data_IF_278743122233
#
_entry.id   IF_278743122233
#
_cell.length_a   1.000
_cell.length_b   1.000
_cell.length_c   1.000
_cell.angle_alpha   90.00
_cell.angle_beta   90.00
_cell.angle_gamma   90.00
#
_symmetry.space_group_name_H-M   'P 1'
#
loop_
_entity.id
_entity.type
_entity.pdbx_description
1 polymer ?
#
# COMPACT_ATOMS: atom_id res chain seq x y z
N UNK A 1 -21.64 -3.40 -64.95
CA UNK A 1 -20.31 -2.57 -64.48
C UNK A 1 -19.89 -3.31 -63.42
N UNK A 2 -18.93 -4.49 -63.66
CA UNK A 2 -17.27 -4.45 -63.86
C UNK A 2 -17.00 -3.75 -62.47
N UNK A 3 -15.93 -3.67 -61.56
CA UNK A 3 -14.91 -5.58 -61.48
C UNK A 3 -14.57 -4.96 -60.12
N UNK A 4 -14.17 -6.02 -58.95
CA UNK A 4 -13.01 -7.03 -59.12
C UNK A 4 -12.40 -6.11 -58.02
N UNK A 5 -12.24 -7.00 -57.29
CA UNK A 5 -10.40 -7.06 -55.97
C UNK A 5 -10.76 -8.70 -55.47
N UNK A 6 -9.89 -9.90 -56.07
CA UNK A 6 -9.27 -10.80 -55.36
C UNK A 6 -8.21 -10.30 -54.76
N UNK A 7 -7.60 -10.98 -53.00
CA UNK A 7 -7.32 -12.29 -53.54
C UNK A 7 -6.99 -12.68 -52.20
N UNK A 8 -6.73 -13.85 -51.71
CA UNK A 8 -6.42 -14.82 -50.92
C UNK A 8 -5.11 -15.13 -50.74
N UNK A 9 -4.64 -15.19 -49.41
CA UNK A 9 -3.60 -15.97 -48.96
C UNK A 9 -3.45 -16.81 -48.07
N UNK A 10 -3.46 -18.59 -48.16
CA UNK A 10 -4.00 -19.60 -47.78
C UNK A 10 -2.27 -20.12 -47.74
N UNK A 11 -2.60 -20.71 -46.49
CA UNK A 11 -1.40 -22.12 -46.19
C UNK A 11 -0.20 -22.50 -46.51
N UNK A 12 0.76 -22.07 -45.46
CA UNK A 12 2.28 -23.09 -45.35
C UNK A 12 2.52 -23.99 -44.84
N UNK A 13 2.89 -25.01 -45.44
CA UNK A 13 3.19 -26.09 -45.60
C UNK A 13 4.24 -26.20 -44.65
N UNK A 14 4.22 -27.61 -43.45
CA UNK A 14 4.82 -27.58 -41.80
C UNK A 14 5.87 -28.41 -42.77
N UNK A 15 6.74 -28.53 -43.67
CA UNK A 15 8.17 -28.55 -43.64
C UNK A 15 8.99 -27.47 -43.86
N UNK A 16 8.59 -26.49 -44.34
CA UNK A 16 9.22 -24.87 -43.97
C UNK A 16 9.54 -24.67 -42.13
N UNK A 17 9.20 -25.29 -41.41
CA UNK A 17 9.36 -24.86 -40.21
C UNK A 17 10.31 -25.58 -39.48
N UNK A 18 10.61 -26.65 -40.08
CA UNK A 18 11.82 -27.53 -39.29
C UNK A 18 13.32 -27.39 -39.89
N UNK A 19 13.28 -26.25 -41.23
CA UNK A 19 14.58 -25.89 -41.53
C UNK A 19 15.56 -24.76 -40.86
N UNK A 20 13.90 -23.83 -40.41
CA UNK A 20 14.46 -22.43 -39.36
C UNK A 20 15.36 -22.81 -38.04
N UNK A 21 14.64 -24.39 -37.43
CA UNK A 21 15.28 -24.57 -36.60
C UNK A 21 17.03 -25.01 -36.26
N UNK A 22 16.91 -25.80 -37.28
CA UNK A 22 18.15 -26.32 -37.54
C UNK A 22 19.49 -25.60 -37.85
N UNK A 23 19.25 -24.13 -37.84
CA UNK A 23 20.33 -23.24 -38.46
C UNK A 23 20.72 -22.07 -37.03
N UNK A 24 20.30 -22.40 -35.95
CA UNK A 24 20.94 -21.62 -34.70
C UNK A 24 21.43 -22.45 -33.64
N UNK A 25 21.43 -23.91 -33.90
CA UNK A 25 22.33 -24.66 -32.30
C UNK A 25 23.48 -25.30 -32.74
N UNK A 26 24.32 -24.37 -33.82
CA UNK A 26 25.43 -25.11 -34.00
C UNK A 26 26.84 -23.40 -34.02
N UNK A 27 26.38 -23.10 -32.92
CA UNK A 27 28.07 -21.71 -32.68
C UNK A 27 27.95 -21.90 -31.20
N UNK A 28 27.97 -23.38 -30.80
CA UNK A 28 29.07 -23.51 -29.20
C UNK A 28 29.81 -24.80 -29.73
N UNK A 29 30.44 -24.67 -29.81
CA UNK A 29 32.12 -25.71 -29.21
C UNK A 29 32.80 -25.52 -30.73
N UNK A 30 33.99 -24.57 -30.63
CA UNK A 30 35.34 -24.75 -31.10
C UNK A 30 36.25 -23.44 -30.85
N UNK A 31 37.43 -23.71 -29.41
CA UNK A 31 38.65 -24.20 -30.07
C UNK A 31 39.56 -23.85 -28.18
N UNK A 32 39.09 -24.98 -27.97
CA UNK A 32 40.53 -25.10 -27.01
C UNK A 32 41.96 -25.10 -27.39
N UNK A 33 42.62 -23.86 -27.15
CA UNK A 33 44.13 -23.80 -27.42
C UNK A 33 44.87 -23.55 -26.12
N UNK A 34 45.86 -24.66 -25.67
CA UNK A 34 46.44 -24.92 -24.80
C UNK A 34 47.39 -23.88 -23.56
N UNK A 35 47.45 -24.50 -22.46
CA UNK A 35 48.44 -24.17 -20.94
C UNK A 35 49.86 -24.02 -22.06
N UNK A 36 50.52 -23.34 -21.74
CA UNK A 36 51.51 -22.69 -21.10
C UNK A 36 51.89 -21.90 -20.03
N UNK A 37 53.05 -23.28 -19.08
CA UNK A 37 53.57 -22.33 -18.18
C UNK A 37 54.09 -21.35 -17.99
N UNK A 38 53.68 -20.29 -17.34
CA UNK A 38 54.35 -19.13 -16.81
C UNK A 38 54.28 -18.95 -15.49
N UNK A 39 55.77 -19.52 -14.56
CA UNK A 39 55.47 -19.20 -13.44
C UNK A 39 55.54 -17.58 -12.87
N UNK A 40 54.76 -16.95 -12.19
CA UNK A 40 55.38 -15.53 -11.39
C UNK A 40 56.50 -15.29 -10.75
N UNK A 41 57.52 -14.51 -11.17
CA UNK A 41 58.59 -14.30 -10.38
C UNK A 41 57.76 -13.12 -9.35
N UNK A 42 57.94 -13.70 -8.02
CA UNK A 42 57.02 -12.70 -6.94
C UNK A 42 58.59 -11.75 -7.08
N UNK A 43 58.57 -10.21 -7.58
CA UNK A 43 58.49 -9.30 -7.32
C UNK A 43 58.41 -8.75 -5.88
N UNK A 44 59.10 -8.68 -4.42
CA UNK A 44 58.49 -8.41 -3.92
C UNK A 44 58.91 -6.21 -3.65
N UNK A 45 58.25 -5.87 -3.65
CA UNK A 45 57.89 -4.11 -4.14
C UNK A 45 58.92 -4.03 -2.30
N UNK A 46 59.71 -2.75 -2.65
CA UNK A 46 60.60 -2.49 -1.56
C UNK A 46 59.26 -1.30 -0.26
N UNK A 47 59.71 -1.41 0.80
CA UNK A 47 59.18 -0.55 1.61
C UNK A 47 58.60 0.68 1.43
N UNK A 48 57.59 1.24 1.27
CA UNK A 48 57.08 2.71 0.98
C UNK A 48 57.65 2.95 2.45
N UNK A 49 58.89 4.29 2.63
CA UNK A 49 58.73 5.28 3.39
C UNK A 49 58.20 6.42 3.61
N UNK A 50 56.65 6.50 3.85
CA UNK A 50 56.22 7.70 4.05
C UNK A 50 54.98 7.65 5.10
N UNK A 51 55.11 8.28 6.17
CA UNK A 51 53.45 8.53 7.29
C UNK A 51 52.58 9.29 6.48
N UNK A 52 51.52 8.44 6.65
CA UNK A 52 50.59 9.26 6.68
C UNK A 52 49.43 10.66 6.03
N UNK A 53 48.60 10.12 5.51
CA UNK A 53 47.77 11.35 5.24
C UNK A 53 46.34 10.50 5.78
N UNK A 54 45.98 10.84 7.44
CA UNK A 54 44.38 10.62 7.30
C UNK A 54 43.18 11.22 6.18
N UNK A 55 42.81 10.47 5.34
CA UNK A 55 41.54 11.27 4.80
C UNK A 55 40.59 11.50 5.59
N UNK A 56 40.14 12.52 6.24
CA UNK A 56 38.77 12.17 6.95
C UNK A 56 37.92 12.31 6.22
N UNK A 57 37.12 11.20 5.95
CA UNK A 57 36.10 11.14 5.09
C UNK A 57 35.01 12.30 5.70
N UNK A 58 34.22 12.56 4.79
CA UNK A 58 33.24 13.72 4.85
C UNK A 58 31.83 12.92 5.68
N UNK A 59 31.59 13.08 7.03
CA UNK A 59 30.67 12.37 7.72
C UNK A 59 29.29 12.37 6.99
N UNK A 60 28.41 11.50 6.83
CA UNK A 60 27.42 11.03 6.26
C UNK A 60 26.24 11.94 7.25
N UNK A 61 25.33 12.46 6.42
CA UNK A 61 24.04 13.22 7.30
C UNK A 61 23.53 11.89 8.63
N UNK A 62 23.89 12.29 9.39
CA UNK A 62 23.31 11.74 10.83
C UNK A 62 21.47 11.27 10.49
N UNK A 63 20.90 10.43 9.95
CA UNK A 63 19.48 10.00 9.83
C UNK A 63 18.91 9.76 11.49
N UNK A 64 18.03 9.87 11.36
CA UNK A 64 17.03 10.17 12.81
C UNK A 64 17.41 8.59 13.41
N UNK A 65 17.55 8.62 14.58
CA UNK A 65 17.37 7.18 14.75
C UNK A 65 15.86 6.63 15.46
N UNK A 66 15.73 5.22 15.19
CA UNK A 66 13.92 4.74 15.32
C UNK A 66 13.56 5.26 16.47
N UNK A 67 14.35 5.62 17.74
CA UNK A 67 14.46 5.91 18.71
C UNK A 67 13.42 7.45 19.08
N UNK A 68 13.76 8.48 17.66
CA UNK A 68 13.67 9.57 17.56
C UNK A 68 12.82 9.62 17.19
N UNK A 69 12.10 8.94 15.94
CA UNK A 69 10.83 8.63 15.45
C UNK A 69 9.75 8.05 16.01
N UNK A 70 10.13 7.15 17.20
CA UNK A 70 8.91 6.59 17.44
C UNK A 70 8.58 8.08 18.70
N UNK A 71 9.61 8.77 19.58
CA UNK A 71 8.84 9.83 20.10
C UNK A 71 8.47 11.04 19.71
N UNK A 72 8.92 11.24 18.02
CA UNK A 72 7.83 12.38 17.33
C UNK A 72 6.31 11.94 17.04
N UNK A 73 5.85 10.77 16.64
CA UNK A 73 4.94 9.84 16.69
C UNK A 73 4.08 10.23 17.97
N UNK A 74 4.04 9.80 18.92
CA UNK A 74 4.51 9.83 20.67
C UNK A 74 3.86 11.07 20.51
N UNK A 75 4.35 12.10 20.30
CA UNK A 75 4.08 13.79 20.96
C UNK A 75 3.34 14.07 19.57
N UNK A 76 3.11 13.79 18.21
CA UNK A 76 2.27 14.21 17.45
C UNK A 76 0.55 13.17 18.03
N UNK A 77 0.92 12.29 18.13
CA UNK A 77 -0.53 11.32 18.71
C UNK A 77 -1.21 12.06 20.00
N UNK A 78 -0.13 12.93 20.98
CA UNK A 78 -0.54 13.60 22.19
C UNK A 78 -1.29 14.92 21.75
N UNK A 79 -0.50 15.61 20.98
CA UNK A 79 -0.90 16.63 20.44
C UNK A 79 -2.37 16.97 19.25
N UNK A 80 -2.55 15.85 19.35
CA UNK A 80 -4.25 15.47 17.75
C UNK A 80 -4.70 15.07 19.14
N UNK A 81 -4.60 14.59 20.47
CA UNK A 81 -5.88 14.07 21.62
C UNK A 81 -6.40 13.14 20.65
N UNK A 82 -5.43 12.10 20.37
CA UNK A 82 -6.17 10.81 19.73
C UNK A 82 -6.63 9.32 20.65
N UNK A 83 -6.11 9.86 22.44
CA UNK A 83 -6.54 9.05 23.17
C UNK A 83 -7.61 8.56 23.20
N UNK A 84 -8.23 7.48 23.66
CA UNK A 84 -9.57 7.02 23.77
C UNK A 84 -10.38 7.70 22.48
N UNK A 85 -9.78 7.74 21.69
CA UNK A 85 -10.47 7.65 19.61
C UNK A 85 -9.92 6.87 18.94
N UNK A 86 -8.84 6.41 18.61
CA UNK A 86 -7.10 5.68 17.96
C UNK A 86 -6.83 5.50 18.71
N UNK A 87 -6.55 4.05 18.61
CA UNK A 87 -5.09 3.18 19.38
C UNK A 87 -3.84 3.77 18.62
N UNK A 88 -3.01 4.24 20.14
CA UNK A 88 -1.49 4.27 19.84
C UNK A 88 -0.76 3.61 18.54
N UNK A 89 -1.13 2.21 18.62
CA UNK A 89 -0.28 1.16 18.06
C UNK A 89 -0.92 1.15 16.43
N UNK A 90 -2.33 1.64 16.46
CA UNK A 90 -2.74 1.48 15.13
C UNK A 90 -2.17 3.16 14.15
N UNK A 91 -2.43 4.17 15.11
CA UNK A 91 -1.75 5.18 14.69
C UNK A 91 -0.18 5.05 14.40
N UNK A 92 0.75 4.31 15.45
CA UNK A 92 1.83 4.48 14.56
C UNK A 92 2.02 3.12 13.58
N UNK A 93 1.56 2.49 13.50
CA UNK A 93 1.81 1.70 12.43
C UNK A 93 1.47 2.67 10.59
N UNK A 94 0.31 3.36 11.05
CA UNK A 94 0.60 4.18 9.92
C UNK A 94 1.07 5.17 9.71
N UNK A 95 1.77 5.92 10.60
CA UNK A 95 2.52 7.03 10.66
C UNK A 95 3.73 6.45 9.80
N UNK A 96 4.54 4.92 10.23
CA UNK A 96 5.76 4.57 9.79
C UNK A 96 5.03 4.10 8.80
N UNK A 97 4.55 3.13 8.10
CA UNK A 97 4.04 3.56 6.65
C UNK A 97 4.18 4.00 6.21
N UNK A 98 3.20 5.56 6.51
CA UNK A 98 3.25 6.64 5.44
C UNK A 98 4.74 6.93 4.91
N UNK A 99 5.83 7.27 6.04
CA UNK A 99 6.75 7.54 5.96
C UNK A 99 7.34 6.84 5.33
N UNK A 100 7.49 5.26 5.29
CA UNK A 100 8.30 4.30 3.99
C UNK A 100 7.62 4.47 2.67
N UNK A 101 6.26 4.32 2.44
CA UNK A 101 6.04 4.68 0.96
C UNK A 101 6.50 5.67 -0.02
N UNK A 102 6.20 7.29 0.80
CA UNK A 102 6.73 8.73 0.08
C UNK A 102 5.42 8.81 -0.96
N UNK A 103 3.92 8.80 0.04
CA UNK A 103 3.03 9.69 -0.51
C UNK A 103 3.39 11.45 -1.36
N UNK A 104 2.14 11.38 -2.38
CA UNK A 104 2.37 12.82 -3.40
C UNK A 104 2.15 13.91 -2.21
N UNK A 105 0.90 13.56 -1.37
CA UNK A 105 0.42 14.44 -0.38
C UNK A 105 1.07 13.76 1.03
N UNK A 106 1.84 14.20 1.46
CA UNK A 106 2.40 13.80 2.82
C UNK A 106 2.05 15.16 3.99
N UNK A 107 0.83 15.93 3.91
CA UNK A 107 0.35 16.51 4.75
C UNK A 107 -0.99 16.00 5.18
N UNK A 108 -1.82 15.46 4.30
CA UNK A 108 -2.87 14.35 5.20
C UNK A 108 -2.66 12.87 5.07
N UNK A 109 -3.42 12.31 6.00
CA UNK A 109 -3.19 10.86 6.53
C UNK A 109 -4.99 10.83 6.71
N UNK A 110 -5.19 9.93 6.31
CA UNK A 110 -7.02 9.05 6.36
C UNK A 110 -6.71 7.50 7.22
N UNK A 111 -7.21 7.51 8.45
CA UNK A 111 -7.02 6.04 8.50
C UNK A 111 -8.37 5.48 9.18
N UNK A 112 -8.60 4.15 8.80
CA UNK A 112 -9.82 3.46 8.88
C UNK A 112 -9.19 2.11 10.09
N UNK A 113 -9.93 2.75 11.13
CA UNK A 113 -10.55 1.19 12.24
C UNK A 113 -10.78 0.28 12.31
N UNK A 114 -11.02 -0.27 11.19
CA UNK A 114 -11.77 -1.80 11.53
C UNK A 114 -11.91 -2.44 12.94
N UNK A 115 -10.90 -1.88 13.55
CA UNK A 115 -11.48 -3.36 14.92
C UNK A 115 -12.64 -2.77 15.61
N UNK A 116 -12.87 -1.71 15.19
CA UNK A 116 -14.35 -1.21 16.02
C UNK A 116 -15.41 -1.46 14.86
N UNK A 117 -17.01 -1.36 15.65
CA UNK A 117 -18.02 -1.73 14.50
C UNK A 117 -18.14 -1.12 14.11
N UNK A 118 -19.10 -0.48 12.94
CA UNK A 118 -19.58 0.00 12.34
C UNK A 118 -20.37 0.86 12.35
N UNK A 119 -21.16 1.04 13.85
CA UNK A 119 -21.97 1.70 14.44
C UNK A 119 -21.02 2.91 16.07
N UNK A 120 -19.56 2.81 15.28
CA UNK A 120 -18.98 3.83 16.12
C UNK A 120 -18.11 5.14 14.61
N UNK A 121 -17.96 6.47 15.58
CA UNK A 121 -16.94 7.00 14.80
C UNK A 121 -15.39 6.24 14.08
N UNK A 122 -15.07 5.42 13.32
CA UNK A 122 -14.00 4.61 12.96
C UNK A 122 -13.34 5.12 11.80
N UNK A 123 -13.49 6.47 11.22
CA UNK A 123 -12.35 6.87 10.16
C UNK A 123 -12.18 8.56 10.80
N UNK A 124 -10.83 8.69 10.73
CA UNK A 124 -10.17 9.79 10.77
C UNK A 124 -9.29 10.17 9.41
N UNK A 125 -9.82 11.61 9.23
CA UNK A 125 -8.61 12.33 8.18
C UNK A 125 -7.84 13.73 9.09
N UNK A 126 -6.98 12.99 9.31
CA UNK A 126 -5.82 14.21 10.18
C UNK A 126 -4.70 15.01 8.98
N UNK A 127 -4.79 15.98 9.49
CA UNK A 127 -3.70 17.30 9.31
C UNK A 127 -2.61 16.93 9.67
N UNK A 128 -1.53 16.62 8.86
CA UNK A 128 0.19 16.67 10.01
C UNK A 128 0.76 17.58 9.80
N UNK A 129 0.70 18.39 8.34
CA UNK A 129 1.14 19.96 8.37
C UNK A 129 0.75 21.15 9.74
N UNK A 130 -1.13 20.92 10.18
CA UNK A 130 -1.20 21.84 11.27
C UNK A 130 -1.66 20.84 12.10
N UNK A 131 -1.31 20.00 12.99
CA UNK A 131 -1.90 18.87 14.21
C UNK A 131 -3.31 18.71 14.02
N UNK A 132 -3.93 18.61 13.86
CA UNK A 132 -5.56 18.40 14.19
C UNK A 132 -6.25 17.39 12.93
N UNK A 133 -7.30 16.73 14.11
CA UNK A 133 -8.30 16.22 13.47
C UNK A 133 -9.37 16.57 12.19
N UNK A 134 -9.49 16.91 11.00
CA UNK A 134 -10.69 17.22 9.81
C UNK A 134 -11.86 16.53 9.97
N UNK A 135 -11.99 15.13 9.90
CA UNK A 135 -12.77 14.70 10.15
C UNK A 135 -12.62 13.61 11.03
N UNK A 136 -14.00 13.39 11.95
CA UNK A 136 -14.08 11.96 12.20
C UNK A 136 -15.52 11.37 12.10
N UNK A 137 -15.78 10.23 11.22
CA UNK A 137 -16.47 9.75 11.11
C UNK A 137 -16.83 7.97 10.57
N UNK A 138 -18.22 7.97 10.43
CA UNK A 138 -18.78 6.55 10.63
C UNK A 138 -17.80 6.58 8.89
N UNK A 139 -17.70 4.80 8.74
CA UNK A 139 -17.70 4.24 7.68
C UNK A 139 -17.91 3.17 7.92
N UNK A 140 -18.31 2.29 6.44
CA UNK A 140 -19.05 1.14 6.25
C UNK A 140 -17.85 0.23 6.01
N UNK A 141 -17.99 -1.18 6.43
CA UNK A 141 -17.30 -2.24 5.52
C UNK A 141 -17.92 -3.30 4.25
N UNK A 142 -17.29 -4.06 4.03
CA UNK A 142 -18.04 -5.21 2.82
C UNK A 142 -18.95 -6.09 3.64
N UNK A 143 -19.85 -5.99 2.50
CA UNK A 143 -21.11 -7.35 3.29
C UNK A 143 -20.49 -8.77 3.70
N UNK A 144 -19.34 -9.26 3.08
CA UNK A 144 -18.96 -10.57 3.21
C UNK A 144 -17.79 -9.83 4.28
N UNK A 145 -17.34 -9.14 5.08
CA UNK A 145 -16.36 -8.80 5.80
C UNK A 145 -16.87 -8.95 7.09
N UNK A 146 -17.98 -8.63 7.31
CA UNK A 146 -19.13 -9.24 8.65
C UNK A 146 -20.09 -8.10 8.87
N UNK A 147 -20.91 -8.27 9.69
CA UNK A 147 -22.28 -7.77 10.01
C UNK A 147 -22.22 -6.84 10.63
N UNK A 148 -21.55 -6.56 12.01
CA UNK A 148 -21.22 -5.18 13.11
C UNK A 148 -19.84 -4.98 13.07
N UNK A 149 -19.02 -5.98 13.05
CA UNK A 149 -17.61 -6.05 13.14
C UNK A 149 -16.95 -6.39 12.00
N UNK A 150 -16.06 -5.73 11.33
CA UNK A 150 -15.57 -6.75 9.88
C UNK A 150 -14.57 -7.28 10.52
N UNK A 151 -14.77 -8.64 10.29
CA UNK A 151 -13.45 -9.52 10.92
C UNK A 151 -12.63 -10.32 9.55
N UNK A 152 -13.55 -10.43 8.46
CA UNK A 152 -12.49 -10.83 6.88
C UNK A 152 -12.34 -9.87 6.05
N UNK A 153 -10.52 -10.27 5.13
CA UNK A 153 -10.35 -8.89 4.38
C UNK A 153 -10.57 -9.88 3.25
N UNK A 154 -10.33 -9.49 2.09
CA UNK A 154 -10.11 -9.85 0.99
C UNK A 154 -9.14 -9.32 -0.16
N UNK A 155 -8.40 -9.81 -0.89
CA UNK A 155 -8.15 -9.04 -1.90
C UNK A 155 -9.08 -9.41 -3.48
N UNK A 156 -9.79 -9.99 -3.48
CA UNK A 156 -10.52 -11.20 -4.52
C UNK A 156 -11.36 -10.48 -5.29
N UNK A 157 -11.52 -10.39 -6.10
CA UNK A 157 -12.63 -9.82 -7.45
C UNK A 157 -13.61 -10.59 -6.94
N UNK A 158 -14.60 -10.04 -6.87
CA UNK A 158 -16.22 -10.20 -6.34
C UNK A 158 -16.60 -10.78 -4.89
N UNK A 159 -15.34 -10.79 -4.24
CA UNK A 159 -15.72 -11.45 -2.68
C UNK A 159 -16.80 -10.47 -2.12
N UNK A 160 -17.11 -9.47 -2.99
CA UNK A 160 -17.54 -8.25 -1.31
C UNK A 160 -17.19 -8.22 0.21
N UNK A 161 -15.63 -8.46 -0.07
CA UNK A 161 -14.77 -8.12 1.58
C UNK A 161 -14.28 -6.57 1.14
N UNK A 162 -14.06 -5.53 2.58
CA UNK A 162 -12.82 -4.85 2.16
C UNK A 162 -11.67 -5.32 2.04
N UNK A 163 -10.56 -4.80 1.73
CA UNK A 163 -9.54 -4.85 1.91
C UNK A 163 -8.45 -4.26 3.08
N UNK A 164 -7.33 -4.67 3.58
CA UNK A 164 -6.82 -3.41 4.67
C UNK A 164 -5.85 -3.25 4.13
N UNK A 165 -4.77 -2.22 4.71
CA UNK A 165 -3.31 -1.86 3.98
C UNK A 165 -3.41 -0.16 4.13
N UNK A 166 -2.22 0.33 2.99
CA UNK A 166 -2.04 1.25 2.44
C UNK A 166 -3.12 1.29 1.16
N UNK A 167 -3.37 2.40 0.92
CA UNK A 167 -3.80 2.58 -0.52
C UNK A 167 -3.63 4.32 -0.63
N UNK A 168 -3.62 4.58 -1.64
CA UNK A 168 -3.45 5.78 -2.79
C UNK A 168 -4.18 6.56 -3.13
N UNK A 169 -5.08 7.58 -2.93
CA UNK A 169 -5.94 8.38 -3.15
C UNK A 169 -5.98 8.75 -4.65
N UNK A 170 -6.55 8.34 -5.66
CA UNK A 170 -6.33 8.71 -7.26
C UNK A 170 -7.37 9.83 -7.50
N UNK A 171 -7.83 9.50 -8.50
CA UNK A 171 -8.60 10.82 -9.73
C UNK A 171 -10.23 9.97 -9.01
N UNK A 172 -10.98 11.27 -9.13
CA UNK A 172 -12.40 11.55 -8.82
C UNK A 172 -12.77 11.91 -9.81
N UNK A 173 -14.24 10.69 -9.54
CA UNK A 173 -15.27 10.38 -10.65
C UNK A 173 -16.62 11.34 -10.21
N UNK A 174 -17.52 11.31 -10.80
CA UNK A 174 -19.17 10.92 -10.86
C UNK A 174 -19.53 9.64 -11.01
N UNK A 175 -19.90 8.80 -10.44
CA UNK A 175 -20.83 7.07 -10.52
C UNK A 175 -22.31 7.40 -10.27
N UNK A 176 -22.58 5.73 -9.95
CA UNK A 176 -24.17 5.61 -9.40
C UNK A 176 -24.33 6.19 -8.07
N UNK A 177 -23.10 6.74 -7.57
CA UNK A 177 -23.13 7.40 -5.92
C UNK A 177 -22.90 8.87 -5.75
N UNK A 178 -22.42 9.15 -7.22
CA UNK A 178 -22.58 10.66 -6.95
C UNK A 178 -20.98 10.52 -6.72
N UNK A 179 -20.25 11.98 -6.57
CA UNK A 179 -18.98 12.15 -6.51
C UNK A 179 -18.10 11.41 -5.66
N UNK A 180 -17.13 10.28 -6.30
CA UNK A 180 -17.11 9.22 -5.74
C UNK A 180 -14.70 9.54 -5.98
N UNK A 181 -14.48 8.53 -4.92
CA UNK A 181 -12.45 8.99 -5.25
C UNK A 181 -12.21 7.72 -5.31
N UNK A 182 -11.19 7.52 -6.17
CA UNK A 182 -10.41 6.00 -6.90
C UNK A 182 -8.87 5.88 -5.69
N UNK A 183 -8.99 4.66 -5.69
CA UNK A 183 -8.06 4.35 -4.57
C UNK A 183 -7.13 3.01 -5.77
N UNK A 184 -5.73 3.53 -5.25
CA UNK A 184 -4.82 2.48 -6.23
C UNK A 184 -4.44 1.85 -4.51
N UNK A 185 -4.54 0.27 -4.16
CA UNK A 185 -3.79 -0.49 -3.51
C UNK A 185 -2.62 -0.58 -3.69
N UNK A 186 -1.70 -0.29 -2.16
CA UNK A 186 0.00 -0.22 -2.89
C UNK A 186 0.85 -1.10 -1.71
N UNK A 187 -0.11 -2.70 -1.52
CA UNK A 187 0.15 -3.88 -0.99
C UNK A 187 0.36 -4.76 -1.86
N UNK A 188 1.22 -5.28 -2.67
CA UNK A 188 1.03 -6.81 -3.17
C UNK A 188 0.40 -8.11 -2.87
N UNK A 189 -0.46 -8.71 -3.20
CA UNK A 189 -1.14 -9.70 -2.47
C UNK A 189 -1.85 -9.54 -1.52
N UNK A 190 -2.38 -8.02 -0.75
CA UNK A 190 -3.12 -7.59 0.06
C UNK A 190 -4.07 -7.04 -0.28
N UNK A 191 -3.83 -5.83 -0.93
CA UNK A 191 -4.80 -5.04 -1.86
C UNK A 191 -4.61 -4.21 -3.05
N UNK A 192 -3.71 -4.67 -3.86
CA UNK A 192 -2.78 -4.60 -5.03
C UNK A 192 -4.12 -4.63 -6.01
N UNK A 193 -5.29 -4.94 -6.09
CA UNK A 193 -6.30 -5.31 -6.54
C UNK A 193 -7.15 -4.55 -6.87
N UNK A 194 -7.46 -3.32 -5.63
CA UNK A 194 -8.59 -2.67 -5.40
C UNK A 194 -8.83 -1.64 -6.24
N UNK A 195 -8.37 -1.66 -6.78
CA UNK A 195 -8.51 -0.81 -8.61
C UNK A 195 -9.76 -1.88 -9.64
N UNK A 196 -8.88 -2.72 -9.66
CA UNK A 196 -9.88 -3.70 -10.60
C UNK A 196 -10.91 -4.53 -9.39
N UNK A 197 -11.29 -4.14 -8.24
CA UNK A 197 -12.22 -4.30 -7.66
C UNK A 197 -13.45 -3.02 -7.25
N UNK A 198 -12.74 -2.04 -7.89
CA UNK A 198 -13.84 -0.75 -7.84
C UNK A 198 -13.47 -0.13 -6.46
N UNK A 199 -12.75 -0.70 -5.68
CA UNK A 199 -12.53 -0.20 -4.43
C UNK A 199 -12.45 1.63 -4.31
N UNK A 200 -13.61 2.01 -4.04
CA UNK A 200 -13.30 3.93 -4.24
C UNK A 200 -14.33 4.16 -2.99
N UNK A 201 -13.51 5.66 -2.44
CA UNK A 201 -14.45 6.22 -1.76
C UNK A 201 -15.73 6.86 -2.04
N UNK A 202 -17.22 6.51 -1.83
CA UNK A 202 -18.13 7.65 -1.51
C UNK A 202 -19.08 7.65 -0.99
N UNK A 203 -19.90 8.35 -1.05
CA UNK A 203 -20.90 8.45 -0.38
C UNK A 203 -22.22 7.47 -0.49
N UNK A 204 -23.34 7.02 0.33
CA UNK A 204 -24.29 6.24 0.24
C UNK A 204 -25.35 6.36 1.05
N UNK A 205 -26.72 5.81 0.71
CA UNK A 205 -27.44 6.22 1.58
C UNK A 205 -27.83 4.90 3.08
N UNK A 206 -27.11 4.01 2.61
CA UNK A 206 -26.86 2.84 3.42
C UNK A 206 -25.53 2.97 4.37
N UNK A 207 -24.97 3.84 4.37
CA UNK A 207 -24.04 4.76 5.15
C UNK A 207 -24.35 5.92 5.89
N UNK A 208 -25.56 5.80 6.21
CA UNK A 208 -26.19 6.83 6.92
C UNK A 208 -26.36 6.91 8.42
N UNK A 209 -26.02 7.52 9.66
CA UNK A 209 -26.14 7.10 10.98
C UNK A 209 -27.16 7.26 11.40
N UNK A 210 -28.67 7.35 11.10
CA UNK A 210 -29.65 7.46 11.38
C UNK A 210 -29.78 5.89 11.33
N UNK A 211 -29.45 4.93 10.68
CA UNK A 211 -29.77 3.36 10.35
C UNK A 211 -28.84 2.78 11.58
N UNK A 212 -27.94 3.48 12.62
CA UNK A 212 -27.20 3.47 13.42
C UNK A 212 -28.52 3.00 15.15
N UNK A 213 -29.55 3.92 14.76
CA UNK A 213 -30.30 4.66 15.87
C UNK A 213 -32.04 3.60 15.47
N UNK A 214 -31.95 2.98 14.30
CA UNK A 214 -32.82 2.29 13.54
C UNK A 214 -32.58 0.52 14.15
N UNK A 215 -31.59 0.26 13.82
CA UNK A 215 -30.69 -1.21 13.50
C UNK A 215 -29.87 -1.58 14.27
N UNK A 216 -29.23 -0.71 15.01
CA UNK A 216 -27.86 -0.65 15.98
C UNK A 216 -26.69 -0.85 15.29
N UNK A 217 -26.58 -0.60 13.65
CA UNK A 217 -25.56 -0.79 13.09
C UNK A 217 -25.74 0.58 11.32
N UNK A 218 -24.32 0.30 10.97
CA UNK A 218 -24.28 1.42 9.92
C UNK A 218 -24.17 -0.03 8.67
N UNK A 219 -25.08 0.55 7.43
CA UNK A 219 -25.04 -0.98 6.63
C UNK A 219 -23.79 -0.67 5.75
N UNK A 220 -23.73 -2.35 4.87
CA UNK A 220 -22.37 -2.65 4.24
C UNK A 220 -22.25 -2.15 2.85
N UNK A 221 -21.23 -2.01 2.08
CA UNK A 221 -20.85 -1.77 0.67
C UNK A 221 -21.19 -3.85 0.11
N UNK A 222 -19.96 -3.31 -0.62
CA UNK A 222 -19.33 -4.46 -1.29
C UNK A 222 -17.70 -4.21 -1.32
N UNK A 223 -17.37 -3.58 -0.01
CA UNK A 223 -15.77 -3.78 -0.16
C UNK A 223 -15.28 -2.11 0.12
N UNK A 224 -15.78 -0.99 -0.46
CA UNK A 224 -15.71 0.46 -0.65
C UNK A 224 -16.24 1.24 0.86
N UNK A 225 -15.04 1.58 1.58
CA UNK A 225 -15.09 2.50 2.73
C UNK A 225 -16.23 3.46 2.30
N UNK A 226 -17.41 3.25 2.54
CA UNK A 226 -18.34 4.26 2.21
C UNK A 226 -18.79 4.89 3.15
N UNK A 227 -19.13 5.83 3.07
CA UNK A 227 -19.80 7.30 3.90
C UNK A 227 -20.70 8.39 4.04
N UNK A 228 -21.02 8.78 5.20
CA UNK A 228 -22.51 9.80 5.09
C UNK A 228 -22.16 10.18 4.05
N UNK A 229 -23.27 10.95 3.26
CA UNK A 229 -23.51 11.65 1.92
C UNK A 229 -22.92 13.27 2.41
N UNK A 230 -23.65 13.44 3.36
CA UNK A 230 -23.36 14.91 4.19
C UNK A 230 -21.40 15.32 4.24
N UNK A 231 -20.57 14.27 4.89
CA UNK A 231 -20.03 14.81 4.88
C UNK A 231 -18.61 14.36 3.79
N UNK A 232 -19.26 13.14 2.19
CA UNK A 232 -18.32 12.31 1.56
C UNK A 232 -17.80 13.69 0.73
N UNK A 233 -18.51 14.70 0.17
CA UNK A 233 -17.46 15.35 -0.57
C UNK A 233 -16.63 16.32 -0.29
N UNK A 234 -16.46 16.80 1.04
CA UNK A 234 -15.60 17.59 1.93
C UNK A 234 -14.66 16.63 2.54
N UNK A 235 -14.66 15.23 2.52
CA UNK A 235 -13.71 14.25 2.76
C UNK A 235 -12.91 13.88 1.35
N UNK A 236 -13.59 14.24 0.35
CA UNK A 236 -13.02 13.60 -0.72
C UNK A 236 -11.80 14.43 -1.48
N UNK A 237 -12.33 16.06 -1.13
CA UNK A 237 -12.04 16.94 -1.31
C UNK A 237 -10.24 17.45 -0.46
N UNK A 238 -10.58 17.08 0.81
CA UNK A 238 -9.28 16.83 1.61
C UNK A 238 -8.53 15.73 1.55
N UNK A 239 -8.78 14.84 0.61
CA UNK A 239 -8.01 13.51 0.89
C UNK A 239 -7.43 13.31 -0.62
N UNK A 240 -7.86 14.13 -1.90
CA UNK A 240 -7.93 13.77 -2.84
C UNK A 240 -6.51 13.87 -3.93
N UNK A 241 -5.81 13.90 -4.43
CA UNK A 241 -4.63 13.70 -4.94
C UNK A 241 -3.49 13.27 -4.42
N UNK A 242 -3.79 12.04 -4.08
CA UNK A 242 -2.39 11.19 -4.03
C UNK A 242 -1.95 11.32 -2.23
N UNK A 243 -2.59 11.68 -1.57
CA UNK A 243 -2.77 11.11 -0.10
C UNK A 243 -3.06 9.73 0.22
N UNK A 244 -2.63 9.65 1.79
CA UNK A 244 -2.32 8.20 2.41
C UNK A 244 -3.93 7.97 2.92
N UNK A 245 -4.68 6.89 2.33
CA UNK A 245 -5.33 6.20 3.30
C UNK A 245 -4.93 4.62 3.46
N UNK A 246 -5.02 4.44 4.98
CA UNK A 246 -4.56 3.54 5.90
C UNK A 246 -5.74 2.71 6.62
N UNK A 247 -6.29 1.23 6.00
CA UNK A 247 -7.00 0.56 6.62
C UNK A 247 -6.79 -0.60 7.67
N UNK A 248 -6.74 -0.45 9.35
CA UNK A 248 -6.51 -1.12 9.68
C UNK A 248 -7.65 -2.14 10.37
N UNK A 249 -7.02 -3.84 10.55
CA UNK A 249 -7.67 -4.59 11.91
C UNK A 249 -6.75 -5.43 12.11
N UNK A 250 -7.69 -5.91 13.17
CA UNK A 250 -6.28 -7.01 14.01
C UNK A 250 -6.49 -8.60 13.55
N UNK A 251 -6.09 -8.54 11.92
CA UNK A 251 -5.39 -9.62 11.25
C UNK A 251 -4.42 -9.97 10.85
N UNK A 252 -4.45 -10.98 11.42
CA UNK A 252 -2.84 -11.70 11.58
C UNK A 252 -2.04 -12.60 10.12
N UNK A 253 -2.87 -12.52 9.46
CA UNK A 253 -2.26 -12.90 7.67
C UNK A 253 -1.89 -11.36 7.35
N UNK A 254 -2.68 -9.78 7.12
CA UNK A 254 -2.30 -8.92 6.89
C UNK A 254 -1.15 -8.29 7.94
N UNK A 255 -0.83 -8.72 9.28
CA UNK A 255 0.06 -8.28 9.98
C UNK A 255 1.28 -8.79 9.90
N UNK A 256 1.51 -10.05 9.19
CA UNK A 256 2.30 -11.25 8.86
C UNK A 256 3.25 -10.89 7.56
N UNK A 257 2.30 -10.08 7.02
CA UNK A 257 2.24 -10.47 5.15
C UNK A 257 2.98 -8.55 4.76
N UNK A 258 2.27 -8.06 5.32
CA UNK A 258 2.23 -6.22 5.29
C UNK A 258 3.89 -6.19 4.96
N UNK A 259 4.25 -5.13 3.82
CA UNK A 259 5.85 -4.87 4.52
C UNK A 259 6.24 -3.31 4.68
N UNK A 260 4.82 -2.91 5.24
CA UNK A 260 4.89 -2.15 5.91
C UNK A 260 4.58 -1.70 7.23
N UNK A 261 4.33 -2.49 7.88
CA UNK A 261 3.14 -2.42 9.36
C UNK A 261 4.76 -3.36 9.72
N UNK A 262 5.53 -2.79 10.54
CA UNK A 262 6.32 -3.53 11.65
C UNK A 262 5.95 -4.98 12.23
N UNK A 263 5.98 -5.92 12.12
CA UNK A 263 5.91 -7.20 13.00
C UNK A 263 5.89 -6.59 14.29
N UNK A 264 4.55 -7.56 15.25
CA UNK A 264 5.19 -7.37 16.89
C UNK A 264 6.16 -8.51 17.45
N UNK A 265 7.40 -7.67 17.84
CA UNK A 265 7.94 -8.12 18.53
C UNK A 265 7.54 -8.55 19.92
N UNK A 266 6.64 -9.65 20.15
CA UNK A 266 6.25 -9.91 21.28
C UNK A 266 7.78 -9.91 22.33
N UNK A 267 8.31 -8.79 22.66
CA UNK A 267 8.91 -8.73 23.69
C UNK A 267 7.84 -8.96 25.21
N UNK A 268 8.02 -10.01 25.41
CA UNK A 268 7.36 -11.02 26.61
C UNK A 268 7.93 -9.38 27.60
N UNK A 269 6.93 -8.88 28.78
CA UNK A 269 7.38 -7.98 29.65
C UNK A 269 5.36 -7.70 29.91
N UNK A 270 5.36 -8.09 31.51
CA UNK A 270 4.17 -8.00 32.40
C UNK A 270 3.49 -6.92 32.19
N UNK A 271 2.38 -6.31 31.99
CA UNK A 271 1.23 -5.58 32.33
C UNK A 271 0.85 -5.14 33.66
N UNK A 272 2.30 -4.65 34.52
CA UNK A 272 1.85 -3.93 35.70
C UNK A 272 0.74 -2.45 35.41
N UNK A 273 0.04 -2.33 36.43
CA UNK A 273 -0.60 -1.35 36.42
C UNK A 273 -2.23 -1.50 35.79
#
# INVERSE_FOLDING_TARGET
MQMAVRAKITNIRPDVQRLIYLMTALCCALFLAQCDTHVPVKKTPPPSLFPESRIVSPSTPIQPSVETQIDEIRSLYRALRLSGKLRYDIFRKAMIGHGRIGFKRTDIITIVDYTRPSAEKRLFVIDLKTPRILYHTHVTHGLNSGFIHARNFSNELGSKQSSLGFFKTAETYFGRYGYSLRLDGLEPGINDLARKRDIVIHGAPYANPANIAKYGYLGTSWGCPALPEDTTGLIIDAIKEGSCLYIYADDQTYLSHSAFVERRRESGGECQF
#
